data_IF_411587192584
#
_entry.id   IF_411587192584
#
_cell.length_a   1.000
_cell.length_b   1.000
_cell.length_c   1.000
_cell.angle_alpha   90.00
_cell.angle_beta   90.00
_cell.angle_gamma   90.00
#
_symmetry.space_group_name_H-M   'P 1'
#
loop_
_entity.id
_entity.type
_entity.pdbx_description
1 polymer ?
#
# COMPACT_ATOMS: atom_id res chain seq x y z
N UNK A 1 15.19 8.29 4.56
CA UNK A 1 13.79 7.57 3.47
C UNK A 1 14.75 7.13 2.61
N UNK A 2 14.72 5.68 2.69
CA UNK A 2 15.20 5.02 1.57
C UNK A 2 14.37 3.97 0.94
N UNK A 3 14.76 4.04 -0.54
CA UNK A 3 14.21 3.92 -1.53
C UNK A 3 14.15 2.03 -1.29
N UNK A 4 12.98 1.79 -1.09
CA UNK A 4 12.79 0.21 -1.10
C UNK A 4 13.08 -0.56 -2.20
N UNK A 5 12.25 0.00 -3.08
CA UNK A 5 12.44 -0.49 -4.67
C UNK A 5 12.20 0.22 -5.63
N UNK A 6 11.60 -0.26 -6.97
CA UNK A 6 10.96 0.71 -8.02
C UNK A 6 10.25 -0.10 -8.99
N UNK A 7 9.03 -0.05 -9.45
CA UNK A 7 8.45 -0.58 -10.53
C UNK A 7 8.53 0.25 -11.66
N UNK A 8 9.38 -0.55 -12.30
CA UNK A 8 9.47 -0.14 -13.97
C UNK A 8 8.81 -0.17 -14.85
N UNK A 9 7.93 -0.93 -14.76
CA UNK A 9 6.87 -1.74 -15.54
C UNK A 9 5.74 -0.86 -16.56
N UNK A 10 5.46 0.35 -16.15
CA UNK A 10 5.03 1.56 -16.34
C UNK A 10 5.38 2.23 -17.65
N UNK A 11 4.38 2.23 -18.83
CA UNK A 11 4.89 2.67 -20.36
C UNK A 11 4.02 3.88 -19.93
N UNK A 12 3.07 4.61 -19.17
CA UNK A 12 2.52 5.61 -19.27
C UNK A 12 2.15 6.20 -18.04
N UNK A 13 1.95 7.17 -17.17
CA UNK A 13 2.06 7.66 -16.34
C UNK A 13 1.07 7.64 -15.15
N UNK A 14 1.19 6.92 -13.69
CA UNK A 14 0.18 6.82 -12.82
C UNK A 14 -0.33 7.74 -13.02
N UNK A 15 -2.11 7.78 -12.75
CA UNK A 15 -2.58 9.03 -12.54
C UNK A 15 -2.95 8.50 -10.87
N UNK A 16 -3.53 7.69 -10.59
CA UNK A 16 -4.24 7.18 -9.10
C UNK A 16 -3.42 6.01 -8.46
N UNK A 17 -3.37 5.90 -7.10
CA UNK A 17 -2.75 5.14 -6.55
C UNK A 17 -3.97 4.77 -4.90
N UNK A 18 -4.14 3.56 -4.57
CA UNK A 18 -5.02 2.94 -3.89
C UNK A 18 -4.53 1.58 -2.76
N UNK A 19 -4.24 2.05 -1.75
CA UNK A 19 -3.77 0.42 -1.07
C UNK A 19 -5.20 -0.08 -0.70
N UNK A 20 -5.58 -1.40 -0.70
CA UNK A 20 -6.30 -2.11 0.28
C UNK A 20 -6.67 -1.91 1.42
N UNK A 21 -7.40 -2.16 1.69
CA UNK A 21 -7.61 -1.82 3.70
C UNK A 21 -6.94 -2.84 4.33
N UNK A 22 -6.82 -4.08 3.96
CA UNK A 22 -5.76 -4.82 4.68
C UNK A 22 -4.44 -4.66 4.07
N UNK A 23 -4.14 -3.78 3.45
CA UNK A 23 -2.70 -3.31 3.18
C UNK A 23 -1.97 -4.29 2.32
N UNK A 24 -2.33 -5.66 1.80
CA UNK A 24 -1.82 -6.42 1.48
C UNK A 24 -1.72 -6.01 -0.09
N UNK A 25 -2.55 -5.07 -1.04
CA UNK A 25 -2.73 -4.86 -2.42
C UNK A 25 -2.51 -3.42 -2.17
N UNK A 26 -1.64 -3.17 -3.80
CA UNK A 26 -1.99 -1.30 -4.06
C UNK A 26 -2.56 -1.80 -5.50
N UNK A 27 -3.29 -1.00 -5.90
CA UNK A 27 -3.89 -0.53 -7.03
C UNK A 27 -3.33 0.82 -7.40
N UNK A 28 -2.69 0.51 -8.70
CA UNK A 28 -2.04 1.34 -9.78
C UNK A 28 -3.02 1.80 -10.78
N UNK A 29 -3.88 2.98 -10.98
CA UNK A 29 -4.19 3.50 -11.91
C UNK A 29 -3.60 4.41 -13.59
N UNK A 30 -3.56 4.04 -14.44
CA UNK A 30 -2.67 4.23 -15.33
C UNK A 30 -3.15 5.14 -16.36
N UNK A 31 -2.79 5.98 -17.00
CA UNK A 31 -3.18 7.20 -17.95
C UNK A 31 -3.40 6.12 -19.52
N UNK A 32 -2.68 4.81 -19.69
CA UNK A 32 -3.62 4.18 -20.46
C UNK A 32 -4.46 3.10 -20.35
N UNK A 33 -5.57 3.88 -19.45
CA UNK A 33 -7.00 3.04 -18.85
C UNK A 33 -6.74 1.80 -18.37
N UNK A 34 -5.20 0.99 -17.99
CA UNK A 34 -5.30 -0.26 -17.39
C UNK A 34 -5.44 0.22 -15.80
N UNK A 35 -6.03 -0.69 -14.69
CA UNK A 35 -5.67 -1.18 -13.29
C UNK A 35 -4.85 -2.19 -13.23
N UNK A 36 -3.58 -1.79 -12.50
CA UNK A 36 -2.64 -2.37 -12.40
C UNK A 36 -2.44 -3.19 -10.97
N UNK A 37 -2.86 -4.64 -10.13
CA UNK A 37 -2.99 -5.27 -9.19
C UNK A 37 -1.20 -5.70 -8.50
N UNK A 38 -0.81 -4.81 -7.43
CA UNK A 38 0.37 -5.32 -6.60
C UNK A 38 0.63 -5.50 -5.32
N UNK A 39 1.31 -6.97 -5.55
CA UNK A 39 1.15 -7.77 -4.16
C UNK A 39 2.45 -6.92 -3.63
N UNK A 40 2.71 -5.78 -2.74
CA UNK A 40 3.68 -5.22 -2.85
C UNK A 40 4.53 -5.67 -1.05
N UNK A 41 3.55 -6.25 -0.28
CA UNK A 41 3.26 -6.02 0.98
C UNK A 41 3.52 -7.69 1.71
N UNK A 42 3.57 -8.62 0.64
CA UNK A 42 3.37 -9.63 1.21
C UNK A 42 2.57 -10.51 1.99
N UNK A 43 2.37 -11.68 2.14
CA UNK A 43 1.12 -12.41 3.56
C UNK A 43 1.64 -11.23 4.22
N UNK A 44 0.66 -11.39 5.21
CA UNK A 44 0.76 -11.17 6.44
C UNK A 44 1.65 -11.94 7.58
N UNK A 45 2.75 -11.40 8.12
CA UNK A 45 3.49 -11.79 9.01
C UNK A 45 2.73 -11.80 10.14
N UNK A 46 2.07 -13.34 10.44
CA UNK A 46 1.06 -14.00 11.84
C UNK A 46 2.50 -13.94 12.62
N UNK A 47 3.01 -13.07 13.18
CA UNK A 47 3.88 -13.34 14.47
C UNK A 47 2.96 -13.13 15.94
N UNK A 48 2.30 -14.34 16.19
CA UNK A 48 1.31 -14.28 17.35
C UNK A 48 2.29 -13.73 18.87
N UNK A 49 3.27 -13.38 18.70
CA UNK A 49 3.81 -12.85 20.24
C UNK A 49 3.39 -11.89 20.68
N UNK A 50 2.95 -11.06 19.54
CA UNK A 50 2.47 -9.24 19.27
C UNK A 50 1.08 -9.37 19.25
N UNK A 51 0.26 -9.32 20.30
CA UNK A 51 -1.15 -8.77 20.42
C UNK A 51 -1.06 -7.17 20.39
N UNK A 52 -0.34 -6.29 19.62
CA UNK A 52 -0.03 -4.88 19.68
C UNK A 52 -1.62 -4.79 18.71
N UNK A 53 -2.69 -3.82 19.33
CA UNK A 53 -3.76 -3.25 18.71
C UNK A 53 -3.36 -2.26 17.18
N UNK A 54 -2.12 -2.49 17.08
CA UNK A 54 -1.79 -2.14 15.72
C UNK A 54 -0.73 -2.70 15.01
N UNK A 55 -0.69 -4.44 15.37
CA UNK A 55 0.02 -4.69 14.50
C UNK A 55 -0.20 -4.81 12.76
N UNK A 56 -1.68 -4.57 12.77
CA UNK A 56 -2.57 -4.41 11.31
C UNK A 56 -2.08 -2.84 10.55
N UNK A 57 -1.67 -1.80 11.57
CA UNK A 57 -2.23 -0.21 11.25
C UNK A 57 -1.42 0.27 10.36
N UNK A 58 -1.78 0.20 9.53
CA UNK A 58 -0.63 1.05 7.99
C UNK A 58 -1.00 2.19 7.73
N UNK A 59 -2.11 2.72 8.41
CA UNK A 59 -2.68 4.30 8.10
C UNK A 59 -2.99 4.90 9.24
N UNK A 60 -2.42 6.23 9.73
CA UNK A 60 -3.42 6.81 11.31
C UNK A 60 -3.34 8.05 10.74
N UNK A 61 -4.39 8.26 10.28
CA UNK A 61 -5.47 9.87 9.76
C UNK A 61 -5.33 10.85 11.29
N UNK A 62 -4.71 11.32 12.25
CA UNK A 62 -5.32 12.24 12.92
C UNK A 62 -5.83 13.33 12.94
N UNK A 63 -6.69 13.81 12.86
CA UNK A 63 -7.53 14.90 12.78
C UNK A 63 -7.15 15.87 14.04
N UNK A 64 -6.89 17.19 13.69
CA UNK A 64 -6.37 18.36 14.74
C UNK A 64 -7.61 18.64 15.55
N UNK A 65 -7.85 18.58 16.77
CA UNK A 65 -9.04 18.38 17.67
C UNK A 65 -8.68 19.64 17.96
N UNK A 66 -9.74 21.21 17.74
CA UNK A 66 -9.73 22.55 18.03
C UNK A 66 -10.37 22.58 19.26
#
# INVERSE_FOLDING_TARGET
>A
MDKVGSLNRYTSRVVHLSQSPDGLTVVSAVADGSLRFLEVFGPPSIDKSRISPLDGLLSLKISPIR
#
